data_IF_225982535835
#
_entry.id   IF_225982535835
#
_cell.length_a   1.000
_cell.length_b   1.000
_cell.length_c   1.000
_cell.angle_alpha   90.00
_cell.angle_beta   90.00
_cell.angle_gamma   90.00
#
_symmetry.space_group_name_H-M   'P 1'
#
loop_
_entity.id
_entity.type
_entity.pdbx_description
1 polymer ?
#
# COMPACT_ATOMS: atom_id res chain seq x y z
N UNK A 1 -7.59 -10.95 -12.57
CA UNK A 1 -8.47 -10.11 -11.31
C UNK A 1 -8.29 -10.74 -10.10
N UNK A 2 -7.29 -10.40 -8.80
CA UNK A 2 -7.51 -10.98 -7.69
C UNK A 2 -8.86 -10.90 -6.84
N UNK A 3 -8.61 -11.92 -5.95
CA UNK A 3 -10.31 -11.98 -5.55
C UNK A 3 -10.32 -11.30 -3.75
N UNK A 4 -9.24 -10.62 -3.32
CA UNK A 4 -9.11 -10.51 -2.33
C UNK A 4 -9.00 -9.24 -2.26
N UNK A 5 -10.23 -8.72 -1.28
CA UNK A 5 -9.86 -6.91 -1.03
C UNK A 5 -10.35 -6.43 0.18
N UNK A 6 -9.42 -5.26 0.84
CA UNK A 6 -9.96 -5.25 2.15
C UNK A 6 -10.03 -3.38 2.37
N UNK A 7 -10.62 -3.17 3.18
CA UNK A 7 -10.52 -1.84 3.97
C UNK A 7 -9.35 -1.64 4.31
N UNK A 8 -8.93 -0.26 3.75
CA UNK A 8 -7.65 0.45 4.87
C UNK A 8 -7.56 2.01 4.58
N UNK A 9 -7.20 2.78 5.23
CA UNK A 9 -7.01 4.01 5.44
C UNK A 9 -6.13 4.59 4.95
N UNK A 10 -6.03 5.68 4.20
CA UNK A 10 -5.15 6.18 3.21
C UNK A 10 -4.80 7.66 3.76
N UNK A 11 -4.30 8.39 4.01
CA UNK A 11 -3.28 9.87 4.65
C UNK A 11 -2.47 10.31 4.13
N UNK A 12 -2.19 12.15 4.06
CA UNK A 12 -1.28 11.92 4.21
C UNK A 12 -0.86 12.90 4.90
N UNK A 13 0.89 12.30 5.56
CA UNK A 13 0.81 13.21 6.93
C UNK A 13 1.44 14.43 7.03
N UNK A 14 1.71 15.38 6.00
CA UNK A 14 2.40 16.68 5.92
C UNK A 14 1.50 17.87 6.44
N UNK A 15 -0.14 17.26 6.31
CA UNK A 15 -0.95 17.97 7.00
C UNK A 15 -2.03 17.30 7.21
N UNK A 16 -2.33 17.92 8.30
CA UNK A 16 -3.50 16.72 9.21
C UNK A 16 -5.06 17.30 8.80
N UNK A 17 -5.01 18.29 8.04
CA UNK A 17 -6.47 19.43 7.76
C UNK A 17 -6.81 18.35 6.76
N UNK A 18 -5.65 17.53 5.65
CA UNK A 18 -6.47 16.75 4.73
C UNK A 18 -7.16 15.59 4.91
N UNK A 19 -8.28 15.47 4.83
CA UNK A 19 -8.71 14.71 5.50
C UNK A 19 -8.29 12.93 4.96
N UNK A 20 -8.42 11.91 5.83
CA UNK A 20 -7.86 10.54 5.78
C UNK A 20 -9.42 9.93 4.45
N UNK A 21 -8.29 9.25 3.48
CA UNK A 21 -10.03 8.22 2.77
C UNK A 21 -9.85 7.08 2.96
N UNK A 22 -11.15 6.35 3.37
CA UNK A 22 -11.32 4.84 3.33
C UNK A 22 -11.28 4.47 2.25
N UNK A 23 -10.65 3.39 1.45
CA UNK A 23 -10.88 2.90 0.23
C UNK A 23 -10.68 1.21 0.51
N UNK A 24 -11.10 1.03 -0.67
CA UNK A 24 -11.09 -0.32 -0.97
C UNK A 24 -9.88 -0.94 -1.66
N UNK A 25 -9.01 -1.53 -1.11
CA UNK A 25 -7.88 -1.61 -1.99
C UNK A 25 -8.19 -3.50 -2.17
N UNK A 26 -7.66 -3.64 -3.38
CA UNK A 26 -7.46 -4.99 -3.40
C UNK A 26 -5.57 -5.78 -3.32
N UNK A 27 -6.05 -6.94 -2.49
CA UNK A 27 -4.70 -7.57 -2.02
C UNK A 27 -3.83 -8.06 -3.04
N UNK A 28 -2.89 -7.37 -3.91
CA UNK A 28 -1.99 -7.91 -4.93
C UNK A 28 -0.16 -8.02 -4.76
N UNK A 29 -0.34 -9.31 -4.66
CA UNK A 29 0.85 -10.24 -3.91
C UNK A 29 1.67 -9.96 -5.63
N UNK A 30 1.51 -9.48 -7.15
CA UNK A 30 1.82 -9.04 -7.86
C UNK A 30 2.58 -8.07 -8.50
N UNK A 31 1.61 -6.87 -7.52
CA UNK A 31 1.95 -5.14 -7.43
C UNK A 31 3.30 -5.07 -6.59
N UNK A 32 3.92 -4.62 -6.59
CA UNK A 32 5.23 -4.38 -5.66
C UNK A 32 4.92 -2.93 -4.89
N UNK A 33 4.28 -1.74 -5.07
CA UNK A 33 4.28 -0.68 -4.71
C UNK A 33 2.48 -0.18 -4.24
N UNK A 34 1.93 0.17 -3.37
CA UNK A 34 1.11 0.75 -3.47
C UNK A 34 0.51 1.55 -4.79
N UNK A 35 -0.66 1.34 -5.45
CA UNK A 35 -0.99 1.70 -6.74
C UNK A 35 -2.42 2.52 -6.33
N UNK A 36 -2.52 3.42 -6.39
CA UNK A 36 -3.94 4.44 -6.36
C UNK A 36 -4.25 4.88 -7.84
N UNK A 37 -5.56 5.03 -7.52
CA UNK A 37 -5.83 5.72 -9.11
C UNK A 37 -6.28 7.19 -8.69
N UNK A 38 -5.83 8.06 -9.82
CA UNK A 38 -5.57 10.01 -9.66
C UNK A 38 -6.33 10.55 -8.80
N UNK A 39 -7.27 10.51 -9.03
CA UNK A 39 -8.64 11.01 -7.86
C UNK A 39 -8.09 10.79 -6.37
N UNK A 40 -7.44 9.79 -5.74
CA UNK A 40 -7.09 9.98 -4.50
C UNK A 40 -6.19 10.38 -4.36
N UNK A 41 -5.29 10.47 -5.29
CA UNK A 41 -3.90 11.42 -4.85
C UNK A 41 -3.92 13.29 -5.04
N UNK A 42 -5.18 13.69 -5.88
CA UNK A 42 -5.75 14.75 -5.93
C UNK A 42 -5.78 14.65 -4.51
N UNK A 43 -7.11 14.11 -4.03
CA UNK A 43 -8.21 14.51 -2.47
C UNK A 43 -6.83 14.50 -1.67
N UNK A 44 -5.94 13.59 -1.54
CA UNK A 44 -4.66 13.65 -0.50
C UNK A 44 -3.73 14.33 -0.57
N UNK A 45 -3.59 15.63 -1.72
CA UNK A 45 -2.79 16.70 -2.11
C UNK A 45 -1.42 16.25 -1.85
N UNK A 46 -1.47 14.96 -2.66
CA UNK A 46 -0.16 14.29 -2.92
C UNK A 46 1.06 14.84 -3.73
N UNK A 47 2.42 15.16 -3.39
CA UNK A 47 3.29 15.79 -4.65
C UNK A 47 4.05 14.46 -5.45
N UNK A 48 4.09 15.10 -6.83
CA UNK A 48 4.94 14.05 -7.00
C UNK A 48 6.69 14.24 -6.74
N UNK A 49 7.02 13.01 -6.07
CA UNK A 49 8.35 13.17 -5.62
C UNK A 49 9.29 12.66 -7.23
N UNK A 50 8.94 11.83 -7.85
CA UNK A 50 9.55 11.02 -9.50
C UNK A 50 8.96 10.40 -9.96
N UNK A 51 9.02 9.99 -11.18
CA UNK A 51 8.50 8.89 -12.21
C UNK A 51 8.95 7.33 -12.27
N UNK A 52 8.30 6.56 -12.47
CA UNK A 52 8.75 5.26 -12.29
C UNK A 52 8.10 4.17 -13.49
N UNK A 53 9.14 3.88 -14.30
CA UNK A 53 8.84 2.19 -15.28
C UNK A 53 8.02 1.49 -14.68
N UNK A 54 6.56 1.23 -15.00
CA UNK A 54 5.99 0.05 -14.36
C UNK A 54 5.29 -1.28 -15.52
N UNK A 55 5.47 -2.39 -15.54
CA UNK A 55 5.03 -3.14 -16.05
C UNK A 55 4.07 -3.34 -15.66
N UNK A 56 3.13 -3.61 -16.39
CA UNK A 56 1.51 -4.51 -16.18
C UNK A 56 1.54 -5.86 -16.73
N UNK A 57 0.71 -6.58 -16.17
CA UNK A 57 0.45 -8.12 -16.55
C UNK A 57 0.37 -8.54 -17.85
N UNK A 58 0.27 -7.48 -18.73
CA UNK A 58 0.35 -7.79 -20.41
C UNK A 58 1.82 -7.53 -21.27
N UNK A 59 2.39 -6.74 -20.03
CA UNK A 59 4.10 -6.54 -20.25
C UNK A 59 4.08 -5.38 -20.59
N UNK A 60 3.08 -4.49 -20.91
CA UNK A 60 3.30 -3.28 -21.41
C UNK A 60 3.95 -2.47 -20.21
N UNK A 61 4.58 -1.07 -20.50
CA UNK A 61 5.48 -0.17 -19.91
C UNK A 61 5.10 1.29 -19.89
N UNK A 62 4.75 1.72 -18.58
CA UNK A 62 4.22 2.91 -18.82
C UNK A 62 5.49 3.49 -17.54
N UNK A 63 5.34 4.98 -17.92
CA UNK A 63 5.92 5.67 -17.20
C UNK A 63 5.13 6.24 -16.11
N UNK A 64 5.06 6.08 -14.95
CA UNK A 64 3.75 6.35 -13.46
C UNK A 64 5.00 7.40 -13.01
N UNK A 65 3.91 8.53 -12.17
CA UNK A 65 4.30 9.81 -10.87
C UNK A 65 4.40 8.69 -9.90
N UNK A 66 5.03 8.78 -9.15
CA UNK A 66 5.11 8.12 -8.06
C UNK A 66 5.35 9.68 -6.99
N UNK A 67 4.03 9.07 -6.27
CA UNK A 67 3.51 10.10 -5.31
C UNK A 67 3.75 9.88 -4.01
N UNK A 68 3.99 11.22 -3.02
CA UNK A 68 3.26 10.78 -1.55
C UNK A 68 3.79 12.25 -0.82
N UNK A 69 3.94 12.05 0.76
CA UNK A 69 4.08 10.71 1.01
C UNK A 69 2.83 10.34 1.70
N UNK A 70 2.39 9.52 1.80
CA UNK A 70 1.02 8.40 2.26
C UNK A 70 1.28 7.52 3.34
N UNK A 71 0.25 7.67 4.55
CA UNK A 71 0.03 6.61 5.37
C UNK A 71 -1.08 5.64 5.47
N UNK A 72 -0.68 4.36 5.58
CA UNK A 72 -1.95 3.50 5.13
C UNK A 72 -1.80 3.07 6.38
N UNK A 73 -3.49 2.34 7.04
CA UNK A 73 -3.63 1.95 8.15
C UNK A 73 -4.63 0.65 7.67
N UNK A 74 -4.18 -0.23 8.47
CA UNK A 74 -4.93 -1.33 8.60
C UNK A 74 -5.40 -2.14 10.21
N UNK A 75 -6.48 -1.94 10.56
CA UNK A 75 -6.30 -2.49 12.35
C UNK A 75 -5.01 -1.74 13.10
N UNK A 76 -4.79 -2.58 13.24
CA UNK A 76 -3.50 -1.94 14.07
C UNK A 76 -2.60 -1.91 13.48
N UNK A 77 -2.00 -1.53 12.32
CA UNK A 77 -1.13 -1.49 11.90
C UNK A 77 -0.62 -0.19 11.08
N UNK A 78 0.31 0.20 10.41
CA UNK A 78 0.38 1.34 9.60
C UNK A 78 1.56 1.06 9.14
N UNK A 79 2.11 1.79 7.70
CA UNK A 79 2.94 1.85 7.12
C UNK A 79 2.67 3.26 6.52
N UNK A 80 3.98 4.02 6.35
CA UNK A 80 4.36 5.45 5.64
C UNK A 80 4.90 4.74 4.36
N UNK A 81 4.75 5.73 3.02
CA UNK A 81 4.62 4.98 1.77
C UNK A 81 5.37 6.15 1.02
N UNK A 82 4.71 5.82 -0.37
CA UNK A 82 4.77 6.54 -1.41
C UNK A 82 3.78 5.92 -2.29
N UNK A 83 3.22 5.96 -3.77
CA UNK A 83 2.07 5.39 -4.28
C UNK A 83 2.45 5.64 -6.00
N UNK A 84 2.32 4.75 -6.67
CA UNK A 84 2.33 4.91 -7.90
C UNK A 84 0.90 5.36 -8.16
N UNK A 85 0.66 6.84 -8.99
CA UNK A 85 -0.35 6.71 -9.81
C UNK A 85 -1.19 6.40 -10.80
N UNK A 86 -1.91 5.10 -10.62
CA UNK A 86 -1.88 4.53 -11.88
C UNK A 86 -3.28 3.14 -11.99
N UNK A 87 -3.55 3.71 -13.35
CA UNK A 87 -5.12 2.54 -12.99
C UNK A 87 -6.17 3.34 -12.17
N UNK A 88 -7.41 2.11 -12.51
CA UNK A 88 -8.58 2.64 -11.34
C UNK A 88 -9.10 2.08 -10.39
N UNK A 89 -8.24 1.23 -9.49
CA UNK A 89 -8.41 0.72 -8.08
C UNK A 89 -7.20 0.77 -7.63
N UNK A 90 -7.63 0.82 -5.99
CA UNK A 90 -6.61 1.02 -5.26
C UNK A 90 -5.48 -0.61 -5.55
N UNK A 91 -4.33 -0.95 -5.39
CA UNK A 91 -3.96 -2.06 -5.57
C UNK A 91 -2.49 -2.07 -4.27
N UNK A 92 -3.19 -3.00 -3.13
CA UNK A 92 -1.99 -3.07 -2.06
C UNK A 92 -1.07 -3.87 -2.34
N UNK A 93 0.14 -3.99 -3.02
CA UNK A 93 1.67 -4.43 -3.25
C UNK A 93 1.92 -4.53 -2.16
N UNK A 94 3.21 -5.65 -2.21
CA UNK A 94 3.76 -6.12 -1.85
C UNK A 94 4.76 -5.37 -0.51
N UNK A 95 5.40 -5.01 -0.87
CA UNK A 95 6.17 -3.79 -0.22
C UNK A 95 5.06 -3.12 1.52
N UNK A 96 4.00 -2.44 0.99
CA UNK A 96 2.88 -1.58 2.12
C UNK A 96 2.46 -3.22 2.99
N UNK A 97 2.14 -4.33 2.37
CA UNK A 97 1.96 -5.49 2.91
C UNK A 97 3.02 -6.26 3.98
N UNK A 98 4.34 -6.38 3.47
CA UNK A 98 5.48 -6.75 4.03
C UNK A 98 5.80 -5.45 5.47
N UNK A 99 5.85 -4.50 5.11
CA UNK A 99 5.62 -3.18 6.05
C UNK A 99 4.97 -3.24 7.20
N UNK A 100 3.18 -3.19 6.95
CA UNK A 100 2.75 -3.91 7.58
C UNK A 100 2.64 -4.76 8.61
N UNK A 101 3.04 -6.00 8.01
CA UNK A 101 3.73 -7.31 8.96
C UNK A 101 1.93 -7.72 8.50
N UNK A 102 1.49 -7.94 7.60
CA UNK A 102 -0.13 -8.29 7.25
C UNK A 102 0.14 -9.46 6.05
N UNK A 103 -1.05 -10.61 6.19
CA UNK A 103 -0.82 -11.56 5.33
C UNK A 103 -2.31 -12.01 4.67
N UNK A 104 -2.34 -12.37 3.64
CA UNK A 104 -3.18 -12.74 2.48
C UNK A 104 -4.14 -14.11 2.87
N UNK A 105 -5.30 -14.30 3.79
CA UNK A 105 -5.71 -15.06 3.83
C UNK A 105 -7.12 -15.53 2.86
N UNK A 106 -6.28 -16.39 1.87
CA UNK A 106 -7.14 -17.20 0.50
C UNK A 106 -8.65 -17.80 1.69
N UNK A 107 -8.52 -18.27 3.01
CA UNK A 107 -9.78 -18.80 3.23
C UNK A 107 -11.04 -17.96 4.10
N UNK A 108 -10.36 -16.90 4.38
CA UNK A 108 -11.24 -15.55 4.78
C UNK A 108 -11.20 -15.20 4.23
N UNK A 109 -11.08 -14.79 2.37
CA UNK A 109 -10.93 -14.03 1.59
C UNK A 109 -10.91 -12.43 1.91
N UNK A 110 -9.70 -12.92 2.74
CA UNK A 110 -9.35 -11.04 3.65
C UNK A 110 -7.69 -11.04 3.22
N UNK A 111 -7.48 -9.71 3.95
CA UNK A 111 -5.88 -9.47 4.57
C UNK A 111 -6.25 -9.79 5.86
N UNK A 112 -5.15 -10.25 6.78
CA UNK A 112 -5.03 -10.69 8.31
C UNK A 112 -3.83 -9.75 8.28
N UNK A 113 -3.74 -9.29 10.05
CA UNK A 113 -2.74 -8.94 10.83
C UNK A 113 -2.13 -10.21 10.88
N UNK A 114 -0.72 -10.20 11.27
CA UNK A 114 -0.53 -12.01 11.10
C UNK A 114 -0.19 -12.36 12.52
N UNK A 115 -0.98 -13.84 12.75
CA UNK A 115 -0.94 -14.27 13.81
C UNK A 115 -0.15 -14.41 14.31
N UNK A 116 1.12 -14.08 14.39
CA UNK A 116 2.29 -14.89 15.42
C UNK A 116 2.83 -13.35 15.90
N UNK A 117 2.26 -12.54 15.76
CA UNK A 117 2.65 -11.29 15.64
C UNK A 117 0.95 -10.53 16.50
N UNK A 118 0.53 -10.92 16.83
CA UNK A 118 -1.30 -10.15 17.15
C UNK A 118 -0.74 -8.37 17.15
N UNK A 119 -0.36 -8.56 18.45
CA UNK A 119 -0.24 -7.17 18.85
C UNK A 119 0.76 -5.86 18.73
N UNK A 120 1.81 -6.26 17.92
CA UNK A 120 3.35 -5.37 17.06
C UNK A 120 4.07 -5.97 16.16
N UNK A 121 3.63 -5.58 15.26
CA UNK A 121 4.09 -5.20 13.79
C UNK A 121 5.74 -6.18 13.84
N UNK A 122 6.09 -7.22 13.45
CA UNK A 122 7.80 -7.85 13.51
C UNK A 122 8.62 -7.49 12.57
N UNK A 123 9.72 -6.94 12.50
CA UNK A 123 10.67 -7.00 11.33
C UNK A 123 11.67 -7.82 11.74
N UNK A 124 12.86 -8.03 10.45
CA UNK A 124 13.97 -8.91 10.88
C UNK A 124 15.63 -7.96 10.53
N UNK A 125 16.25 -8.11 11.38
CA UNK A 125 17.28 -7.22 10.92
C UNK A 125 18.45 -8.05 11.37
N UNK A 126 19.85 -7.95 10.77
CA UNK A 126 21.23 -9.10 11.00
C UNK A 126 21.70 -8.01 12.20
N UNK A 127 21.91 -8.40 13.41
CA UNK A 127 23.02 -8.46 14.04
C UNK A 127 23.89 -9.38 14.13
N UNK A 128 25.06 -8.64 13.26
CA UNK A 128 26.64 -9.19 13.43
C UNK A 128 26.92 -9.03 14.76
N UNK A 129 27.00 -9.80 15.64
CA UNK A 129 27.78 -9.01 17.27
C UNK A 129 29.56 -9.30 16.70
N UNK A 130 30.33 -8.46 17.02
CA UNK A 130 31.44 -8.35 17.11
C UNK A 130 32.28 -9.72 17.19
#
# INVERSE_FOLDING_TARGET
MGLITTEIELSNPRDSKIKPMKVKALADSGALHLCVPEHIAIQLELDELYKREVTTADGKKHLCPYMGPIVIKFENRACFTGALVFGNEVLLGVVPMEDMDVLISPARQSIIVNPDSPNIATSIAKLTLP
#
